data_IF_977059725160
#
_entry.id   IF_977059725160
#
_cell.length_a   1.000
_cell.length_b   1.000
_cell.length_c   1.000
_cell.angle_alpha   90.00
_cell.angle_beta   90.00
_cell.angle_gamma   90.00
#
_symmetry.space_group_name_H-M   'P 1'
#
loop_
_entity.id
_entity.type
_entity.pdbx_description
1 polymer ?
#
# COMPACT_ATOMS: atom_id res chain seq x y z
N UNK A 1 8.27 13.24 -29.03
CA UNK A 1 9.06 12.61 -28.01
C UNK A 1 10.57 13.47 -27.47
N UNK A 2 10.44 13.19 -26.46
CA UNK A 2 11.83 14.02 -25.55
C UNK A 2 12.80 12.63 -25.61
N UNK A 3 14.11 13.29 -25.32
CA UNK A 3 15.05 12.33 -25.21
C UNK A 3 15.33 11.94 -23.92
N UNK A 4 15.13 13.13 -22.77
CA UNK A 4 14.73 12.68 -22.07
C UNK A 4 13.34 12.27 -20.82
N UNK A 5 13.51 11.25 -19.94
CA UNK A 5 12.61 10.29 -19.50
C UNK A 5 12.58 10.97 -18.44
N UNK A 6 12.12 12.41 -18.22
CA UNK A 6 11.92 12.78 -16.77
C UNK A 6 10.33 13.93 -16.75
N UNK A 7 9.66 14.50 -16.23
CA UNK A 7 8.54 15.38 -15.72
C UNK A 7 9.12 16.49 -14.96
N UNK A 8 8.73 17.77 -15.54
CA UNK A 8 9.06 18.73 -14.94
C UNK A 8 8.32 19.71 -14.00
N UNK A 9 8.28 18.80 -12.63
CA UNK A 9 7.62 19.48 -11.92
C UNK A 9 7.85 20.70 -10.88
N UNK A 10 8.81 21.12 -11.69
CA UNK A 10 9.46 22.68 -10.89
C UNK A 10 8.44 24.11 -11.05
N UNK A 11 7.86 24.19 -12.33
CA UNK A 11 7.11 24.57 -12.99
C UNK A 11 5.36 24.90 -12.28
N UNK A 12 5.49 23.75 -11.26
CA UNK A 12 4.18 23.33 -10.70
C UNK A 12 4.28 24.23 -9.29
N UNK A 13 5.39 24.05 -8.36
CA UNK A 13 6.14 24.77 -7.30
C UNK A 13 5.87 26.25 -7.39
N UNK A 14 6.10 26.66 -8.42
CA UNK A 14 6.24 28.60 -8.69
C UNK A 14 5.48 29.54 -8.28
N UNK A 15 4.03 28.84 -8.25
CA UNK A 15 2.82 29.46 -7.91
C UNK A 15 1.96 28.71 -6.98
N UNK A 16 2.38 28.31 -6.20
CA UNK A 16 1.86 26.72 -5.29
C UNK A 16 2.34 27.44 -3.54
N UNK A 17 0.94 27.56 -2.79
CA UNK A 17 1.08 28.14 -1.84
C UNK A 17 1.34 27.02 -0.53
N UNK A 18 1.41 25.66 -1.20
CA UNK A 18 2.19 25.00 -0.30
C UNK A 18 2.24 23.34 -0.79
N UNK A 19 2.90 22.36 -0.75
CA UNK A 19 3.12 21.03 -1.32
C UNK A 19 1.71 20.29 -1.78
N UNK A 20 2.25 19.73 -3.09
CA UNK A 20 1.60 19.81 -3.97
C UNK A 20 1.56 18.16 -4.15
N UNK A 21 0.45 17.29 -4.32
CA UNK A 21 0.02 15.77 -4.45
C UNK A 21 0.33 15.31 -5.93
N UNK A 22 1.03 14.68 -6.79
CA UNK A 22 1.37 14.06 -8.08
C UNK A 22 0.92 12.56 -7.82
N UNK A 23 0.64 11.96 -9.01
CA UNK A 23 -0.05 10.38 -9.03
C UNK A 23 0.71 10.77 -10.32
N UNK A 24 1.79 9.80 -10.57
CA UNK A 24 2.31 9.45 -11.94
C UNK A 24 1.83 7.86 -12.40
N UNK A 25 1.58 7.11 -13.65
CA UNK A 25 1.28 6.25 -13.59
C UNK A 25 2.18 5.49 -14.91
N UNK A 26 3.09 5.25 -15.17
CA UNK A 26 4.16 4.38 -16.05
C UNK A 26 3.12 3.06 -17.09
N UNK A 27 2.86 3.07 -18.16
CA UNK A 27 3.01 1.67 -18.85
C UNK A 27 3.94 1.77 -19.65
N UNK A 28 4.93 0.48 -19.42
CA UNK A 28 6.39 -0.04 -20.28
C UNK A 28 6.18 -1.19 -20.64
N UNK A 29 7.40 -2.04 -21.11
CA UNK A 29 7.57 -2.76 -21.88
C UNK A 29 8.23 -3.66 -20.91
N UNK A 30 9.64 -3.29 -20.44
CA UNK A 30 10.21 -4.10 -19.88
C UNK A 30 9.86 -4.50 -18.18
N UNK A 31 9.71 -3.20 -17.39
CA UNK A 31 9.95 -3.18 -16.00
C UNK A 31 8.85 -2.18 -15.51
N UNK A 32 9.22 -1.94 -14.03
CA UNK A 32 9.29 -1.10 -13.07
C UNK A 32 10.00 0.04 -13.64
N UNK A 33 9.49 1.09 -13.02
CA UNK A 33 9.72 2.80 -13.13
C UNK A 33 9.85 3.15 -11.82
N UNK A 34 11.69 3.25 -11.66
CA UNK A 34 12.09 4.11 -10.71
C UNK A 34 12.46 5.51 -10.83
N UNK A 35 12.71 6.55 -9.93
CA UNK A 35 13.29 7.86 -9.76
C UNK A 35 14.89 7.93 -9.63
N UNK A 36 15.61 8.39 -10.79
CA UNK A 36 17.50 8.41 -10.34
C UNK A 36 17.67 9.30 -9.34
N UNK A 37 17.48 10.17 -9.02
CA UNK A 37 17.73 11.45 -8.29
C UNK A 37 17.21 11.80 -7.32
N UNK A 38 16.20 11.08 -7.20
CA UNK A 38 14.78 11.24 -5.71
C UNK A 38 14.79 9.38 -5.14
N UNK A 39 14.51 9.00 -3.82
CA UNK A 39 14.39 7.87 -3.65
C UNK A 39 13.20 7.52 -3.77
N UNK A 40 13.07 6.25 -4.81
CA UNK A 40 11.91 5.47 -4.71
C UNK A 40 11.92 4.15 -3.67
N UNK A 41 10.86 4.47 -3.11
CA UNK A 41 10.57 3.99 -1.71
C UNK A 41 8.87 3.21 -1.52
N UNK A 42 9.66 2.05 -1.03
CA UNK A 42 7.65 0.95 -1.17
C UNK A 42 7.20 1.60 0.17
N UNK A 43 5.64 1.54 -0.56
CA UNK A 43 5.28 1.97 1.00
C UNK A 43 4.70 0.27 1.77
N UNK A 44 4.78 0.52 3.15
CA UNK A 44 4.43 -0.47 3.51
C UNK A 44 3.22 -1.46 3.07
N UNK A 45 3.65 -2.71 3.27
CA UNK A 45 2.45 -3.24 2.84
C UNK A 45 2.57 -4.81 3.51
N UNK A 46 1.24 -5.32 3.35
CA UNK A 46 1.38 -6.91 4.14
C UNK A 46 1.09 -6.69 5.85
N UNK A 47 0.82 -5.77 6.19
CA UNK A 47 0.43 -5.22 7.81
C UNK A 47 -1.21 -5.91 8.16
N UNK A 48 -0.93 -5.93 9.62
CA UNK A 48 -2.25 -6.50 9.99
C UNK A 48 -2.28 -5.19 11.06
N UNK A 49 -3.75 -4.95 10.18
CA UNK A 49 -4.33 -3.51 11.11
C UNK A 49 -5.99 -3.86 11.76
N UNK A 50 -6.32 -3.51 12.30
CA UNK A 50 -7.77 -3.32 12.97
C UNK A 50 -8.97 -3.31 12.36
N UNK A 51 -9.59 -4.43 12.24
CA UNK A 51 -10.71 -4.81 11.45
C UNK A 51 -11.58 -3.48 11.65
N UNK A 52 -12.05 -2.68 12.25
CA UNK A 52 -12.29 -1.41 12.27
C UNK A 52 -12.07 -0.17 11.19
N UNK A 53 -10.67 -0.73 11.03
CA UNK A 53 -10.09 0.28 9.98
C UNK A 53 -10.67 0.25 8.37
N UNK A 54 -11.51 -1.15 7.82
CA UNK A 54 -12.35 -0.78 6.89
C UNK A 54 -13.24 0.36 6.59
N UNK A 55 -13.62 1.04 7.84
CA UNK A 55 -15.06 2.05 7.40
C UNK A 55 -14.33 3.29 7.59
N UNK A 56 -12.81 3.21 7.44
CA UNK A 56 -12.02 4.32 8.28
C UNK A 56 -10.86 4.36 7.06
N UNK A 57 -10.79 3.69 5.86
CA UNK A 57 -9.52 3.46 5.07
C UNK A 57 -9.05 4.65 4.27
N UNK A 58 -10.17 5.41 4.25
CA UNK A 58 -9.14 6.93 3.24
C UNK A 58 -8.53 7.51 4.30
N UNK A 59 -8.76 7.99 5.69
CA UNK A 59 -8.22 8.53 6.77
C UNK A 59 -6.95 7.43 7.24
N UNK A 60 -7.18 6.13 7.47
CA UNK A 60 -5.89 5.79 7.98
C UNK A 60 -4.41 5.80 6.51
N UNK A 61 -5.10 5.34 5.11
CA UNK A 61 -4.20 6.09 3.57
C UNK A 61 -3.36 7.11 4.19
N UNK A 62 -4.20 8.23 4.41
CA UNK A 62 -3.91 9.48 4.24
C UNK A 62 -3.00 9.39 5.57
N UNK A 63 -3.04 9.14 6.54
CA UNK A 63 -2.14 9.44 7.58
C UNK A 63 -1.04 8.45 7.71
N UNK A 64 -1.08 7.12 7.20
CA UNK A 64 0.01 6.39 6.86
C UNK A 64 0.58 7.15 5.82
N UNK A 65 0.11 7.68 4.61
CA UNK A 65 1.22 8.66 3.53
C UNK A 65 1.53 9.34 4.19
N UNK A 66 1.02 10.54 4.70
CA UNK A 66 2.27 11.59 5.65
C UNK A 66 2.52 11.43 6.65
N UNK A 67 3.01 9.86 7.08
CA UNK A 67 3.91 9.28 7.99
C UNK A 67 4.98 8.72 7.22
N UNK A 68 5.06 8.00 5.82
CA UNK A 68 6.04 8.46 5.16
C UNK A 68 6.70 9.00 4.46
N UNK A 69 5.79 10.22 4.48
CA UNK A 69 6.61 11.38 4.18
C UNK A 69 7.39 12.21 4.73
N UNK A 70 6.84 12.42 5.55
CA UNK A 70 7.78 12.56 7.13
C UNK A 70 9.01 11.99 7.18
N UNK A 71 8.98 10.73 7.57
CA UNK A 71 10.32 9.51 7.33
C UNK A 71 11.16 9.36 6.29
N UNK A 72 10.98 10.27 5.35
CA UNK A 72 11.56 10.26 3.93
C UNK A 72 12.00 11.78 4.28
N UNK A 73 11.77 12.51 4.98
CA UNK A 73 12.43 13.81 5.13
C UNK A 73 11.48 14.63 4.07
N UNK A 74 9.93 14.50 3.55
CA UNK A 74 9.57 15.04 2.77
C UNK A 74 10.20 15.06 1.15
N UNK A 75 11.32 13.76 0.86
CA UNK A 75 12.08 13.62 -0.55
C UNK A 75 11.26 12.67 -0.85
N UNK A 76 10.82 12.23 -0.52
CA UNK A 76 10.02 10.39 -1.16
C UNK A 76 9.50 10.21 -1.76
N UNK A 77 9.72 9.44 -2.92
CA UNK A 77 8.77 9.14 -4.49
C UNK A 77 8.29 7.49 -4.15
N UNK A 78 7.42 7.70 -3.72
CA UNK A 78 6.18 6.49 -2.95
C UNK A 78 5.88 5.58 -4.63
N UNK A 79 6.84 3.91 -4.16
CA UNK A 79 6.08 3.19 -5.06
C UNK A 79 4.74 2.63 -4.44
N UNK A 80 3.14 2.71 -5.09
CA UNK A 80 2.20 2.24 -4.43
C UNK A 80 2.16 0.66 -5.44
N UNK A 81 2.35 0.67 -6.38
CA UNK A 81 1.58 0.02 -7.28
C UNK A 81 2.88 -0.38 -8.39
N UNK A 82 2.97 -1.98 -8.49
CA UNK A 82 3.75 -2.07 -9.71
C UNK A 82 3.25 -3.56 -10.11
N UNK A 83 2.84 -4.01 -11.56
CA UNK A 83 2.17 -5.19 -11.36
C UNK A 83 2.36 -5.32 -13.36
N UNK A 84 2.89 -6.66 -13.37
CA UNK A 84 2.46 -7.06 -14.43
C UNK A 84 0.88 -7.09 -14.98
N UNK A 85 0.55 -6.85 -16.60
CA UNK A 85 -0.77 -6.96 -17.16
C UNK A 85 -0.81 -8.40 -17.84
N UNK A 86 0.14 -8.78 -17.78
CA UNK A 86 -0.38 -10.08 -18.25
C UNK A 86 -0.68 -11.14 -17.84
N UNK A 87 -0.25 -11.37 -16.45
CA UNK A 87 -1.27 -12.29 -15.35
C UNK A 87 -1.66 -11.53 -13.94
N UNK A 88 -2.88 -12.11 -13.89
CA UNK A 88 -3.90 -11.39 -12.82
C UNK A 88 -4.10 -11.94 -11.92
N UNK A 89 -4.15 -12.56 -10.14
CA UNK A 89 -4.34 -13.21 -9.75
C UNK A 89 -3.94 -13.36 -8.45
N UNK A 90 -4.97 -13.11 -7.67
CA UNK A 90 -6.69 -13.11 -7.81
C UNK A 90 -6.42 -11.61 -7.94
N UNK A 91 -7.50 -11.35 -9.20
CA UNK A 91 -7.92 -9.87 -9.51
C UNK A 91 -9.06 -9.72 -9.58
N UNK A 92 -9.69 -8.30 -9.33
CA UNK A 92 -10.83 -7.83 -8.88
C UNK A 92 -11.59 -7.07 -10.40
N UNK A 93 -10.50 -7.45 -11.30
CA UNK A 93 -11.89 -6.45 -12.51
C UNK A 93 -10.82 -7.47 -13.53
N UNK A 94 -11.89 -7.29 -14.98
CA UNK A 94 -10.82 -7.83 -16.02
C UNK A 94 -9.75 -6.64 -16.65
N UNK A 95 -8.57 -7.41 -17.06
CA UNK A 95 -7.76 -6.90 -17.53
C UNK A 95 -7.90 -5.74 -18.90
N UNK A 96 -7.51 -4.87 -18.90
CA UNK A 96 -7.77 -3.44 -19.57
C UNK A 96 -7.81 -4.29 -21.22
N UNK A 97 -8.67 -3.96 -22.16
CA UNK A 97 -8.35 -4.33 -23.81
C UNK A 97 -7.63 -3.83 -24.37
N UNK A 98 -7.33 -4.31 -25.62
CA UNK A 98 -5.86 -3.44 -26.38
C UNK A 98 -5.92 -2.23 -26.67
N UNK A 99 -7.64 -1.62 -26.70
CA UNK A 99 -8.16 -0.31 -27.65
C UNK A 99 -7.73 0.56 -26.23
N UNK A 100 -7.95 -0.12 -25.10
CA UNK A 100 -8.01 1.11 -23.83
C UNK A 100 -6.44 1.07 -23.11
N UNK A 101 -5.70 0.11 -23.45
CA UNK A 101 -4.32 0.18 -23.40
C UNK A 101 -3.98 1.32 -24.37
N UNK A 102 -4.29 1.09 -25.71
CA UNK A 102 -3.87 2.59 -26.64
C UNK A 102 -4.37 3.62 -26.37
N UNK A 103 -5.57 4.18 -25.99
CA UNK A 103 -6.11 5.38 -25.62
C UNK A 103 -5.58 5.68 -24.16
N UNK A 104 -4.80 4.53 -23.81
CA UNK A 104 -3.37 5.21 -22.63
C UNK A 104 -2.21 5.33 -22.75
N UNK A 105 -1.80 5.36 -24.54
CA UNK A 105 -0.48 5.58 -24.66
C UNK A 105 0.17 4.07 -25.15
N UNK A 106 -0.25 3.00 -25.26
CA UNK A 106 0.57 1.93 -25.40
C UNK A 106 0.32 1.43 -27.07
N UNK A 107 1.13 2.70 -27.60
CA UNK A 107 0.98 1.92 -29.27
C UNK A 107 2.04 0.77 -29.59
N UNK A 108 2.42 0.00 -29.09
CA UNK A 108 3.29 -0.68 -29.50
C UNK A 108 3.06 -2.13 -29.00
N UNK A 109 1.51 -2.24 -28.75
CA UNK A 109 0.99 -3.33 -28.53
C UNK A 109 -0.03 -3.49 -30.10
N UNK A 110 0.89 -4.11 -31.59
CA UNK A 110 0.01 -4.15 -32.17
C UNK A 110 -1.61 -4.86 -32.07
N UNK A 111 -2.39 -4.42 -32.79
CA UNK A 111 -3.90 -4.75 -32.44
C UNK A 111 -4.15 -6.61 -33.35
N UNK A 112 -4.40 -7.06 -32.78
CA UNK A 112 -4.56 -8.38 -32.82
C UNK A 112 -4.16 -8.91 -34.82
N UNK A 113 -3.56 -9.27 -35.21
CA UNK A 113 -3.50 -9.11 -36.49
C UNK A 113 -3.97 -10.81 -36.52
N UNK A 114 -4.60 -11.50 -36.43
CA UNK A 114 -5.28 -12.86 -37.45
C UNK A 114 -4.66 -14.30 -36.84
N UNK A 115 -4.68 -13.91 -35.82
CA UNK A 115 -4.04 -15.31 -35.34
C UNK A 115 -5.14 -15.65 -34.15
N UNK A 116 -5.61 -16.93 -34.41
CA UNK A 116 -6.38 -17.67 -33.43
C UNK A 116 -7.11 -16.87 -32.31
N UNK A 117 -8.45 -17.17 -32.45
CA UNK A 117 -9.19 -17.19 -31.46
C UNK A 117 -9.29 -17.49 -30.19
N UNK A 118 -8.21 -18.67 -29.96
CA UNK A 118 -8.40 -19.35 -28.57
C UNK A 118 -6.80 -19.64 -27.84
N UNK A 119 -6.03 -18.60 -28.11
CA UNK A 119 -4.69 -18.00 -27.37
C UNK A 119 -5.12 -16.79 -26.31
N UNK A 120 -4.72 -16.54 -25.33
CA UNK A 120 -4.89 -15.58 -24.19
C UNK A 120 -3.59 -14.55 -24.81
N UNK A 121 -3.77 -13.45 -25.71
CA UNK A 121 -2.79 -12.54 -25.55
C UNK A 121 -2.14 -12.30 -24.36
N UNK A 122 -0.67 -11.97 -24.46
CA UNK A 122 0.39 -12.18 -23.95
C UNK A 122 0.58 -10.21 -24.22
N UNK A 123 -0.60 -9.46 -23.07
CA UNK A 123 -0.06 -8.53 -22.97
C UNK A 123 1.00 -7.74 -22.36
N UNK A 124 1.79 -7.24 -23.25
CA UNK A 124 3.18 -7.48 -22.61
C UNK A 124 3.29 -5.74 -22.46
N UNK A 125 2.57 -5.38 -21.10
CA UNK A 125 2.53 -3.58 -20.10
C UNK A 125 2.73 -4.22 -18.99
N UNK A 126 4.03 -3.63 -18.35
CA UNK A 126 3.91 -3.87 -17.05
C UNK A 126 3.43 -2.06 -16.51
N UNK A 127 2.66 -2.25 -15.36
CA UNK A 127 2.21 -0.68 -14.96
C UNK A 127 2.57 -0.56 -13.86
N UNK A 128 3.57 0.45 -13.74
CA UNK A 128 4.19 1.16 -12.37
C UNK A 128 3.19 2.67 -11.57
N UNK A 129 2.97 2.67 -10.64
CA UNK A 129 2.08 3.91 -9.70
C UNK A 129 3.13 4.68 -9.21
N UNK A 130 3.53 5.51 -9.11
CA UNK A 130 4.49 6.27 -8.04
C UNK A 130 3.47 7.13 -7.55
N UNK A 131 3.28 7.85 -6.53
CA UNK A 131 2.89 8.73 -5.60
C UNK A 131 3.87 9.77 -4.72
N UNK A 132 3.92 11.20 -5.06
CA UNK A 132 5.21 12.03 -4.51
C UNK A 132 4.11 13.36 -4.10
N UNK A 133 3.96 13.26 -2.70
CA UNK A 133 4.05 15.06 -2.44
C UNK A 133 5.24 15.94 -2.43
N UNK A 134 4.97 16.95 -2.96
CA UNK A 134 6.42 17.73 -4.00
C UNK A 134 6.07 18.91 -3.17
N UNK A 135 7.24 20.04 -2.81
CA UNK A 135 7.44 21.46 -2.92
C UNK A 135 8.76 21.84 -3.31
N UNK A 136 8.95 22.96 -3.56
CA UNK A 136 9.99 24.15 -3.94
C UNK A 136 11.34 23.53 -2.83
N UNK A 137 11.34 23.44 -1.58
CA UNK A 137 11.92 23.37 -0.90
C UNK A 137 12.69 22.04 -0.66
N UNK A 138 12.07 20.68 -0.63
CA UNK A 138 12.48 19.93 -0.64
C UNK A 138 12.45 19.36 -2.60
N UNK A 139 12.20 19.93 -3.57
CA UNK A 139 12.04 19.02 -4.67
C UNK A 139 12.68 20.17 -5.83
N UNK A 140 14.19 20.62 -5.59
CA UNK A 140 14.60 21.74 -6.36
C UNK A 140 14.96 21.14 -7.83
N UNK A 141 14.93 19.81 -8.29
CA UNK A 141 15.28 19.16 -8.90
C UNK A 141 13.80 18.47 -9.92
N UNK A 142 13.73 18.57 -11.45
CA UNK A 142 12.45 17.72 -11.86
C UNK A 142 12.62 15.96 -11.89
N UNK A 143 12.09 15.81 -12.09
CA UNK A 143 12.29 14.14 -11.62
C UNK A 143 12.44 13.61 -12.61
N UNK A 144 13.20 13.23 -12.64
CA UNK A 144 14.57 11.71 -13.81
C UNK A 144 14.02 10.56 -13.37
N UNK A 145 14.05 9.75 -14.71
CA UNK A 145 13.22 8.27 -14.35
C UNK A 145 14.21 7.23 -15.33
N UNK A 146 13.89 5.95 -14.67
CA UNK A 146 14.46 4.99 -15.39
C UNK A 146 13.91 3.49 -15.63
N UNK A 147 13.44 3.14 -16.58
CA UNK A 147 12.80 1.86 -16.67
C UNK A 147 13.96 0.69 -16.41
N UNK A 148 13.87 -0.11 -15.41
CA UNK A 148 14.68 -0.90 -15.00
C UNK A 148 13.91 -2.62 -15.14
N UNK A 149 14.65 -3.31 -15.60
CA UNK A 149 14.13 -4.85 -15.69
C UNK A 149 13.70 -5.49 -14.69
N UNK A 150 13.39 -4.70 -13.76
CA UNK A 150 12.32 -5.40 -12.53
C UNK A 150 11.14 -5.88 -12.50
N UNK A 151 10.45 -7.07 -13.17
CA UNK A 151 9.20 -7.24 -12.74
C UNK A 151 8.60 -7.46 -11.94
N UNK A 152 9.25 -7.69 -10.52
CA UNK A 152 8.27 -7.91 -9.04
C UNK A 152 7.28 -7.36 -8.96
N UNK A 153 6.16 -8.24 -8.88
CA UNK A 153 5.08 -7.11 -8.38
C UNK A 153 5.07 -6.86 -6.61
N UNK A 154 4.18 -5.82 -7.14
CA UNK A 154 4.52 -4.85 -5.54
C UNK A 154 2.83 -4.31 -5.83
N UNK A 155 2.11 -4.59 -4.57
CA UNK A 155 0.79 -3.65 -4.15
C UNK A 155 0.71 -3.30 -2.78
N UNK A 156 0.75 -1.87 -2.50
CA UNK A 156 0.24 -1.15 -0.95
C UNK A 156 -1.38 -2.26 -0.54
N UNK A 157 -1.02 -3.01 0.10
CA UNK A 157 -2.31 -4.05 0.63
C UNK A 157 -1.84 -4.31 1.89
N UNK A 158 -3.03 -4.28 2.69
CA UNK A 158 -3.08 -4.12 4.55
C UNK A 158 -4.15 -5.52 4.68
N UNK A 159 -3.77 -6.16 5.80
CA UNK A 159 -4.21 -7.64 6.15
C UNK A 159 -5.41 -6.97 7.22
N UNK A 160 -6.76 -7.56 6.70
CA UNK A 160 -7.82 -7.42 7.89
C UNK A 160 -8.03 -8.93 8.49
N UNK A 161 -8.18 -9.34 9.39
CA UNK A 161 -8.82 -10.16 9.93
C UNK A 161 -9.89 -10.68 10.92
N UNK A 162 -10.76 -11.15 9.94
CA UNK A 162 -11.81 -11.69 10.73
C UNK A 162 -11.86 -12.46 12.11
N UNK A 163 -12.40 -12.02 13.07
CA UNK A 163 -11.90 -13.43 14.38
C UNK A 163 -13.63 -14.48 14.05
N UNK A 164 -13.02 -15.20 14.37
CA UNK A 164 -14.03 -16.31 14.38
C UNK A 164 -15.29 -16.15 15.47
N UNK A 165 -16.31 -16.14 15.42
CA UNK A 165 -17.92 -15.98 16.24
C UNK A 165 -18.49 -16.80 16.85
N UNK A 166 -18.11 -18.24 16.59
CA UNK A 166 -19.08 -19.37 16.55
C UNK A 166 -18.65 -19.55 18.59
N UNK A 167 -19.33 -20.71 18.87
CA UNK A 167 -19.33 -20.77 20.48
C UNK A 167 -18.10 -21.23 20.63
N UNK A 168 -17.93 -21.20 22.32
CA UNK A 168 -16.55 -21.12 22.92
C UNK A 168 -16.93 -23.00 23.08
N UNK A 169 -17.23 -23.74 22.34
CA UNK A 169 -17.34 -25.38 22.54
C UNK A 169 -16.40 -26.52 23.11
N UNK A 170 -15.47 -26.13 22.94
CA UNK A 170 -14.03 -26.87 22.76
C UNK A 170 -13.03 -25.98 23.47
N UNK A 171 -11.99 -26.66 24.05
CA UNK A 171 -10.55 -25.72 24.47
C UNK A 171 -9.91 -25.32 23.44
N UNK A 172 -9.68 -25.69 22.32
CA UNK A 172 -8.66 -24.95 21.53
C UNK A 172 -9.78 -23.14 21.01
N UNK A 173 -11.39 -23.65 21.19
CA UNK A 173 -11.91 -22.21 21.32
C UNK A 173 -11.44 -20.98 22.07
N UNK A 174 -11.35 -21.36 23.65
CA UNK A 174 -10.86 -20.93 24.55
C UNK A 174 -9.36 -20.44 24.52
N UNK A 175 -8.78 -21.39 23.82
CA UNK A 175 -6.81 -21.08 23.45
C UNK A 175 -7.38 -20.04 21.99
N UNK A 176 -7.75 -20.14 21.36
CA UNK A 176 -8.07 -19.12 20.67
C UNK A 176 -8.44 -17.87 20.98
N UNK A 177 -9.42 -17.20 22.11
CA UNK A 177 -10.12 -16.06 22.24
C UNK A 177 -8.91 -15.51 23.30
N UNK A 178 -7.99 -16.28 23.84
CA UNK A 178 -6.85 -15.90 24.66
C UNK A 178 -5.54 -15.24 23.44
N UNK A 179 -5.64 -15.81 22.50
CA UNK A 179 -4.89 -15.59 21.10
C UNK A 179 -5.29 -14.05 20.74
N UNK A 180 -6.56 -13.56 20.59
CA UNK A 180 -6.83 -12.81 19.91
C UNK A 180 -6.64 -11.50 20.92
N UNK A 181 -6.71 -11.25 22.18
CA UNK A 181 -5.93 -10.12 22.37
C UNK A 181 -4.76 -9.74 21.91
N UNK A 182 -3.53 -10.74 22.54
CA UNK A 182 -2.55 -10.45 22.12
C UNK A 182 -2.03 -10.23 20.27
N UNK A 183 -3.20 -10.39 19.32
CA UNK A 183 -3.43 -10.36 17.84
C UNK A 183 -3.86 -8.54 17.73
N UNK A 184 -4.98 -8.36 18.36
CA UNK A 184 -5.51 -7.24 18.55
C UNK A 184 -4.27 -5.80 19.36
N UNK A 185 -3.50 -6.39 19.96
CA UNK A 185 -2.57 -5.36 20.48
C UNK A 185 -1.41 -5.17 19.55
N UNK A 186 -1.23 -6.37 18.76
CA UNK A 186 0.02 -6.39 17.27
C UNK A 186 -0.96 -5.54 17.03
N UNK A 187 -2.33 -5.83 16.28
CA UNK A 187 -2.81 -4.55 15.25
C UNK A 187 -3.15 -2.83 15.89
N UNK A 188 -3.10 -2.91 17.19
CA UNK A 188 -3.35 -1.50 17.80
C UNK A 188 -1.61 -0.90 17.01
N UNK A 189 -0.79 -1.87 17.32
CA UNK A 189 0.61 -0.79 17.95
C UNK A 189 1.01 -0.62 16.05
N UNK A 190 0.70 -1.94 15.31
CA UNK A 190 1.02 -1.41 13.76
C UNK A 190 0.34 -0.22 13.57
N UNK A 191 -0.85 -0.43 13.12
CA UNK A 191 -1.67 0.47 13.21
C UNK A 191 -1.38 2.42 14.12
N UNK A 192 -0.60 2.20 15.07
CA UNK A 192 0.05 3.38 15.71
C UNK A 192 1.06 3.65 15.27
N UNK A 193 1.85 2.57 14.42
CA UNK A 193 3.20 3.41 13.95
C UNK A 193 2.89 3.37 12.52
N UNK A 194 2.00 2.87 11.70
CA UNK A 194 1.67 3.32 10.55
C UNK A 194 1.51 5.12 10.57
N UNK A 195 0.27 5.02 10.82
CA UNK A 195 -0.64 6.58 11.20
C UNK A 195 0.23 7.79 12.09
N UNK A 196 0.51 7.31 13.18
CA UNK A 196 1.23 8.25 14.43
C UNK A 196 0.17 8.42 14.64
N UNK A 197 -1.30 7.69 14.88
CA UNK A 197 -2.57 8.02 15.93
C UNK A 197 -2.11 7.44 17.19
N UNK A 198 -2.70 8.07 18.27
CA UNK A 198 -2.69 7.80 19.30
C UNK A 198 -2.83 6.29 20.15
N UNK A 199 -1.79 5.66 20.09
CA UNK A 199 -2.22 3.99 20.50
C UNK A 199 -3.05 4.05 21.49
N UNK A 200 -3.68 4.58 23.13
CA UNK A 200 -4.57 4.98 23.54
C UNK A 200 -6.04 5.09 22.92
N UNK A 201 -6.29 5.65 22.07
CA UNK A 201 -7.62 5.74 21.74
C UNK A 201 -7.59 5.20 21.00
N UNK A 202 -6.76 4.20 19.61
CA UNK A 202 -6.80 2.93 19.07
C UNK A 202 -7.13 2.00 19.49
N UNK A 203 -6.35 1.87 20.78
CA UNK A 203 -7.27 0.40 22.13
C UNK A 203 -8.45 1.00 22.54
N UNK A 204 -8.96 2.07 22.84
CA UNK A 204 -10.62 2.42 23.25
C UNK A 204 -11.48 2.04 22.13
N UNK A 205 -10.76 2.52 21.12
CA UNK A 205 -12.19 1.96 19.99
C UNK A 205 -12.15 0.75 19.63
N UNK A 206 -11.02 -0.53 19.71
CA UNK A 206 -11.00 -1.80 20.07
C UNK A 206 -11.59 -2.19 21.30
N UNK A 207 -12.17 -1.62 22.05
CA UNK A 207 -12.71 -2.16 23.36
C UNK A 207 -11.43 -3.25 23.85
N UNK A 208 -10.52 -3.14 24.07
CA UNK A 208 -9.46 -3.98 24.34
C UNK A 208 -9.22 -4.26 25.79
N UNK A 209 -9.81 -3.08 26.60
CA UNK A 209 -10.26 -3.44 27.95
C UNK A 209 -11.44 -4.52 28.04
N UNK A 210 -12.18 -4.41 27.47
CA UNK A 210 -13.29 -5.71 27.84
C UNK A 210 -12.99 -7.07 27.58
N UNK A 211 -12.12 -7.52 26.74
CA UNK A 211 -11.34 -8.36 26.51
C UNK A 211 -11.03 -9.41 27.21
N UNK A 212 -11.20 -10.41 27.88
CA UNK A 212 -10.43 -11.17 28.91
C UNK A 212 -9.38 -11.25 28.97
N UNK A 213 -8.18 -10.90 30.22
CA UNK A 213 -6.87 -11.46 30.33
C UNK A 213 -6.53 -13.11 30.69
N UNK A 214 -5.46 -13.42 29.37
CA UNK A 214 -5.14 -14.97 29.41
C UNK A 214 -4.79 -15.54 31.07
N UNK A 215 -4.72 -14.35 32.22
CA UNK A 215 -4.73 -14.90 33.34
C UNK A 215 -5.86 -14.48 34.12
N UNK A 216 -6.49 -15.30 34.48
CA UNK A 216 -7.96 -14.56 35.50
C UNK A 216 -7.52 -14.80 36.79
N UNK A 217 -6.05 -14.84 36.76
CA UNK A 217 -5.19 -13.99 38.11
C UNK A 217 -4.86 -12.68 37.61
N UNK A 218 -5.53 -12.00 38.82
CA UNK A 218 -5.38 -10.71 39.16
C UNK A 218 -3.96 -10.27 39.69
N UNK A 219 -3.41 -9.09 39.69
CA UNK A 219 -1.51 -8.97 39.77
C UNK A 219 -1.47 -9.72 41.00
N UNK A 220 -2.11 -9.23 41.73
CA UNK A 220 -1.64 -9.77 43.50
C UNK A 220 -1.62 -11.26 43.22
N UNK A 221 -2.21 -11.72 43.06
CA UNK A 221 -2.45 -13.56 42.37
C UNK A 221 -1.19 -14.32 41.81
N UNK A 222 -0.24 -13.85 41.34
CA UNK A 222 0.96 -13.38 40.92
C UNK A 222 1.92 -13.76 41.71
N UNK A 223 2.43 -12.90 43.18
CA UNK A 223 3.14 -12.17 43.65
C UNK A 223 3.18 -13.42 44.61
N UNK A 224 2.25 -14.44 44.88
CA UNK A 224 2.35 -15.56 46.02
C UNK A 224 1.69 -16.52 44.91
N UNK A 225 2.86 -17.94 44.55
CA UNK A 225 2.66 -18.71 44.34
C UNK A 225 2.51 -19.83 45.44
N UNK A 226 1.67 -20.39 45.97
CA UNK A 226 1.72 -21.65 46.53
C UNK A 226 2.66 -23.20 45.91
#
# INVERSE_FOLDING_TARGET
>A
ESPKFMLPIRLGTVNADGAQELFIYFLTKQGRVETTNYRTVRLPEAQEIPLYVKDRFSDFYRDLFMQQVKRENERGVFLEYAWDMNWCDPCAANPLSAEELRSLGVFWQEPAGRMGKDMPMEQNVFLTRLHVRYDAAHFPEDLMFQETSDRSNFQARYILRHPWTGQDECPAASAYRQQLRDRYEREAQTLAHLTGWNIGDIRKAMNLSALPTSNGKKWYQKLWHD
#
